data_IF_820080177672
#
_entry.id   IF_820080177672
#
_cell.length_a   1.000
_cell.length_b   1.000
_cell.length_c   1.000
_cell.angle_alpha   90.00
_cell.angle_beta   90.00
_cell.angle_gamma   90.00
#
_symmetry.space_group_name_H-M   'P 1'
#
loop_
_entity.id
_entity.type
_entity.pdbx_description
1 polymer ?
#
# COMPACT_ATOMS: atom_id res chain seq x y z
N UNK A 1 -10.57 -45.02 -4.51
CA UNK A 1 -9.39 -43.24 -4.95
C UNK A 1 -9.36 -42.65 -3.76
N UNK A 2 -8.09 -42.55 -3.37
CA UNK A 2 -8.11 -41.87 -2.20
C UNK A 2 -7.59 -40.06 -2.56
N UNK A 3 -9.20 -39.52 -2.23
CA UNK A 3 -8.53 -38.20 -2.09
C UNK A 3 -7.78 -37.43 -1.37
N UNK A 4 -7.23 -36.88 -2.50
CA UNK A 4 -5.99 -35.46 -2.02
C UNK A 4 -6.40 -34.78 -0.95
N UNK A 5 -5.59 -34.89 0.28
CA UNK A 5 -5.92 -33.51 1.40
C UNK A 5 -5.02 -32.52 0.80
N UNK A 6 -5.77 -31.21 0.39
CA UNK A 6 -5.24 -29.76 0.68
C UNK A 6 -4.65 -29.39 1.63
N UNK A 7 -3.62 -29.30 1.61
CA UNK A 7 -2.77 -28.57 3.16
C UNK A 7 -3.33 -27.06 2.97
N UNK A 8 -3.96 -26.50 3.83
CA UNK A 8 -4.67 -24.95 4.03
C UNK A 8 -3.24 -24.59 4.54
N UNK A 9 -2.48 -23.71 3.59
CA UNK A 9 -1.39 -22.73 3.81
C UNK A 9 -1.79 -21.44 4.47
N UNK A 10 -1.42 -21.67 5.98
CA UNK A 10 -1.79 -20.28 6.89
C UNK A 10 -1.15 -19.24 6.00
N UNK A 11 -2.33 -18.21 5.87
CA UNK A 11 -2.32 -17.02 5.60
C UNK A 11 -0.77 -15.95 5.76
N UNK A 12 0.30 -16.19 5.19
CA UNK A 12 0.98 -15.24 6.01
C UNK A 12 0.79 -13.62 6.24
N UNK A 13 0.95 -12.78 7.92
CA UNK A 13 -0.04 -11.86 7.92
C UNK A 13 0.33 -10.56 6.85
N UNK A 14 -0.57 -9.70 6.49
CA UNK A 14 -0.63 -9.06 5.56
C UNK A 14 0.55 -7.53 6.54
N UNK A 15 2.37 -7.85 5.90
CA UNK A 15 2.83 -6.55 5.97
C UNK A 15 3.17 -5.41 5.80
N UNK A 16 1.75 -4.88 4.84
CA UNK A 16 1.51 -3.74 4.32
C UNK A 16 1.36 -2.49 4.89
N UNK A 17 1.37 -2.98 6.32
CA UNK A 17 1.15 -1.93 7.37
C UNK A 17 1.94 -1.95 8.45
N UNK A 18 3.53 -2.66 8.36
CA UNK A 18 4.55 -2.60 9.20
C UNK A 18 5.25 -1.41 9.16
N UNK A 19 5.32 -0.55 9.91
CA UNK A 19 5.59 0.66 10.44
C UNK A 19 6.98 0.96 10.09
N UNK A 20 7.92 -0.32 10.11
CA UNK A 20 9.23 -0.74 9.36
C UNK A 20 9.19 -0.80 8.06
N UNK A 21 8.68 -0.70 7.29
CA UNK A 21 8.61 -1.05 5.72
C UNK A 21 8.65 -0.20 5.14
N UNK A 22 8.97 1.33 5.84
CA UNK A 22 9.12 2.55 4.88
C UNK A 22 9.86 3.61 5.32
N UNK A 23 11.34 3.83 4.67
CA UNK A 23 12.42 4.40 4.99
C UNK A 23 11.87 6.00 5.05
N UNK A 24 11.03 7.06 4.68
CA UNK A 24 10.98 8.01 4.84
C UNK A 24 8.81 8.30 5.55
N UNK A 25 8.69 7.57 6.51
CA UNK A 25 7.47 7.73 6.67
C UNK A 25 6.63 8.90 6.79
N UNK A 26 7.19 9.82 7.44
CA UNK A 26 6.59 11.37 7.49
C UNK A 26 6.31 12.03 5.96
N UNK A 27 7.00 11.51 5.06
CA UNK A 27 6.60 11.88 3.63
C UNK A 27 5.89 11.10 2.99
N UNK A 28 5.69 10.11 3.35
CA UNK A 28 4.39 8.95 2.54
C UNK A 28 3.29 9.81 3.01
N UNK A 29 2.95 9.89 4.68
CA UNK A 29 1.93 10.44 5.18
C UNK A 29 1.39 12.05 4.28
N UNK A 30 2.10 12.92 4.35
CA UNK A 30 2.57 13.91 3.61
C UNK A 30 1.48 13.82 1.91
N UNK A 31 2.31 12.44 1.34
CA UNK A 31 2.01 12.58 -0.16
C UNK A 31 0.20 11.69 0.24
N UNK A 32 0.33 11.02 0.66
CA UNK A 32 -1.28 10.12 1.32
C UNK A 32 -2.17 11.13 1.45
N UNK A 33 -1.92 12.05 2.18
CA UNK A 33 -2.98 13.10 2.33
C UNK A 33 -3.13 13.98 1.13
N UNK A 34 -2.35 14.34 0.75
CA UNK A 34 -2.49 15.27 -0.68
C UNK A 34 -2.83 14.51 -1.66
N UNK A 35 -2.90 13.52 -1.86
CA UNK A 35 -3.64 12.28 -2.99
C UNK A 35 -5.16 11.97 -2.96
N UNK A 36 -5.42 11.70 -1.21
CA UNK A 36 -6.21 11.74 -0.88
C UNK A 36 -7.32 12.37 -1.11
N UNK A 37 -6.68 13.99 -0.83
CA UNK A 37 -7.66 15.01 -0.92
C UNK A 37 -7.90 15.08 -2.52
N UNK A 38 -6.96 15.24 -3.25
CA UNK A 38 -7.18 15.13 -4.63
C UNK A 38 -7.69 13.84 -5.50
N UNK A 39 -8.27 14.50 -7.12
CA UNK A 39 -9.54 14.00 -7.55
C UNK A 39 -8.80 13.04 -8.33
N UNK A 40 -7.85 12.67 -8.25
CA UNK A 40 -6.16 11.64 -8.85
C UNK A 40 -7.04 10.35 -8.77
N UNK A 41 -7.66 9.71 -9.44
CA UNK A 41 -7.49 8.10 -9.17
C UNK A 41 -8.78 7.69 -8.11
N UNK A 42 -9.93 8.52 -7.99
CA UNK A 42 -11.25 8.84 -8.04
C UNK A 42 -11.83 10.00 -7.14
N UNK A 43 -12.69 9.86 -6.58
CA UNK A 43 -13.40 11.11 -5.44
C UNK A 43 -12.45 11.54 -4.70
N UNK A 44 -12.09 12.96 -4.75
CA UNK A 44 -11.74 13.24 -3.37
C UNK A 44 -12.09 12.77 -1.86
N UNK A 45 -11.04 12.99 -0.94
CA UNK A 45 -11.49 12.48 0.35
C UNK A 45 -11.66 11.17 0.75
N UNK A 46 -11.62 10.12 -0.25
CA UNK A 46 -11.88 8.83 -0.41
C UNK A 46 -10.11 7.91 -0.98
N UNK A 47 -10.14 6.78 -0.51
CA UNK A 47 -9.24 5.80 -0.92
C UNK A 47 -9.23 4.65 -1.46
N UNK A 48 -8.73 4.90 -3.03
CA UNK A 48 -8.92 3.51 -3.74
C UNK A 48 -7.75 2.63 -4.34
N UNK A 49 -7.68 2.04 -5.10
CA UNK A 49 -6.31 1.06 -5.65
C UNK A 49 -5.78 2.62 -6.15
N UNK A 50 -6.14 3.19 -7.58
CA UNK A 50 -5.20 4.05 -8.17
C UNK A 50 -4.65 4.85 -7.81
N UNK A 51 -5.17 5.46 -5.87
CA UNK A 51 -4.91 6.70 -5.41
C UNK A 51 -3.37 5.56 -4.55
N UNK A 52 -3.72 4.63 -4.36
CA UNK A 52 -2.38 3.48 -3.79
C UNK A 52 -1.22 3.42 -4.51
N UNK A 53 -1.56 3.21 -5.96
CA UNK A 53 -0.80 3.17 -6.60
C UNK A 53 -0.14 4.65 -7.57
N UNK A 54 -0.76 5.21 -7.02
CA UNK A 54 -0.64 6.56 -7.07
C UNK A 54 0.50 6.98 -6.36
N UNK A 55 0.79 7.12 -4.60
CA UNK A 55 1.13 7.30 -3.83
C UNK A 55 2.30 6.06 -4.09
N UNK A 56 2.47 5.06 -4.60
CA UNK A 56 3.51 4.12 -4.22
C UNK A 56 4.96 4.21 -5.65
N UNK A 57 4.29 5.43 -6.72
CA UNK A 57 5.12 5.99 -7.65
C UNK A 57 5.32 7.12 -6.61
N UNK A 58 4.49 8.05 -6.71
CA UNK A 58 5.29 9.49 -5.55
C UNK A 58 6.22 9.29 -4.70
N UNK A 59 5.92 8.24 -3.91
CA UNK A 59 6.54 8.17 -2.96
C UNK A 59 8.31 7.65 -3.20
N UNK A 60 8.11 6.22 -4.48
CA UNK A 60 9.23 6.52 -4.96
C UNK A 60 9.84 7.43 -5.61
N UNK A 61 9.42 8.14 -6.59
CA UNK A 61 10.05 9.14 -7.18
C UNK A 61 10.42 10.25 -6.49
N UNK A 62 9.99 10.54 -4.60
CA UNK A 62 10.44 11.25 -3.96
C UNK A 62 11.98 10.69 -3.21
N UNK A 63 12.23 10.02 -3.45
CA UNK A 63 13.40 9.28 -2.86
C UNK A 63 13.05 8.39 -1.84
N UNK A 64 11.65 7.91 -1.73
CA UNK A 64 11.03 7.44 -0.47
C UNK A 64 10.90 5.76 -1.12
N UNK A 65 11.94 4.56 -0.30
CA UNK A 65 11.55 3.23 0.01
C UNK A 65 11.09 2.61 0.43
N UNK A 66 11.14 1.56 0.20
CA UNK A 66 10.52 0.35 1.18
C UNK A 66 11.95 -0.42 1.94
N UNK A 67 11.39 -0.88 3.52
CA UNK A 67 12.57 -2.00 4.11
C UNK A 67 11.70 -3.69 3.66
#
# INVERSE_FOLDING_TARGET
MPRKKTTTKKKSKSRVNEAGNYTKPTMRKRLFEKIKAGSKGGKPGQWSARKAQLLASEYKKKGGGYK
#
